data_IF_820746959172
#
_entry.id   IF_820746959172
#
_cell.length_a   1.000
_cell.length_b   1.000
_cell.length_c   1.000
_cell.angle_alpha   90.00
_cell.angle_beta   90.00
_cell.angle_gamma   90.00
#
_symmetry.space_group_name_H-M   'P 1'
#
loop_
_entity.id
_entity.type
_entity.pdbx_description
1 polymer ?
#
# COMPACT_ATOMS: atom_id res chain seq x y z
N UNK A 1 5.84 6.86 -24.51
CA UNK A 1 5.57 7.17 -23.14
C UNK A 1 6.91 7.98 -22.32
N UNK A 2 6.33 9.33 -21.74
CA UNK A 2 8.31 9.56 -20.77
C UNK A 2 7.92 8.59 -19.66
N UNK A 3 9.27 8.41 -18.88
CA UNK A 3 9.53 7.52 -18.12
C UNK A 3 9.32 7.97 -16.83
N UNK A 4 8.51 7.01 -15.86
CA UNK A 4 8.57 7.85 -14.53
C UNK A 4 9.08 6.80 -13.45
N UNK A 5 10.05 7.33 -12.66
CA UNK A 5 10.59 6.76 -11.87
C UNK A 5 10.79 7.31 -10.04
N UNK A 6 10.37 6.40 -9.27
CA UNK A 6 9.62 6.65 -7.98
C UNK A 6 11.06 6.37 -6.64
N UNK A 7 11.82 7.07 -6.21
CA UNK A 7 12.46 7.17 -5.64
C UNK A 7 12.00 6.71 -4.36
N UNK A 8 12.01 5.81 -3.58
CA UNK A 8 10.90 5.23 -2.03
C UNK A 8 12.45 5.03 -0.93
N UNK A 9 12.24 6.22 -0.19
CA UNK A 9 13.03 6.11 1.18
C UNK A 9 12.34 5.74 2.31
N UNK A 10 12.91 4.29 2.53
CA UNK A 10 12.71 3.85 3.97
C UNK A 10 12.67 5.09 4.96
N UNK A 11 12.67 5.39 6.03
CA UNK A 11 13.28 5.72 7.30
C UNK A 11 12.81 5.47 8.61
N UNK A 12 13.27 5.58 9.76
CA UNK A 12 13.02 4.67 10.89
C UNK A 12 12.86 6.22 12.44
N UNK A 13 12.66 5.78 13.43
CA UNK A 13 12.94 7.26 14.44
C UNK A 13 14.92 7.08 14.48
N UNK A 14 15.55 6.21 14.52
CA UNK A 14 16.63 5.97 14.57
C UNK A 14 17.29 6.45 13.26
N UNK A 15 16.59 6.36 11.97
CA UNK A 15 17.62 6.99 10.80
C UNK A 15 16.82 8.47 10.37
N UNK A 16 16.15 9.16 11.23
CA UNK A 16 15.42 10.51 10.32
C UNK A 16 16.56 11.45 10.66
N UNK A 17 17.23 11.42 11.51
CA UNK A 17 18.10 12.36 11.85
C UNK A 17 19.38 12.70 10.52
N UNK A 18 19.67 11.06 10.60
CA UNK A 18 20.63 10.46 9.37
C UNK A 18 20.56 11.13 7.83
N UNK A 19 19.61 11.28 7.33
CA UNK A 19 19.18 11.31 6.45
C UNK A 19 19.72 12.69 5.34
N UNK A 20 20.34 13.93 6.30
CA UNK A 20 20.49 15.02 5.84
C UNK A 20 21.22 14.96 4.40
N UNK A 21 22.54 14.11 4.69
CA UNK A 21 23.49 13.80 3.53
C UNK A 21 22.52 13.28 2.25
N UNK A 22 22.19 12.47 2.51
CA UNK A 22 21.42 11.67 1.44
C UNK A 22 19.94 13.11 0.92
N UNK A 23 19.42 13.66 1.45
CA UNK A 23 18.40 14.90 0.71
C UNK A 23 19.00 15.63 -0.05
N UNK A 24 20.36 15.98 0.69
CA UNK A 24 21.11 16.99 -0.23
C UNK A 24 21.35 16.21 -1.17
N UNK A 25 22.06 14.85 -1.74
CA UNK A 25 22.75 14.48 -2.65
C UNK A 25 21.50 14.30 -3.91
N UNK A 26 19.83 13.73 -3.13
CA UNK A 26 18.76 13.98 -4.14
C UNK A 26 18.83 15.24 -4.52
N UNK A 27 18.37 16.77 -3.59
CA UNK A 27 17.87 17.62 -4.11
C UNK A 27 18.83 18.24 -5.19
N UNK A 28 20.55 17.55 -5.18
CA UNK A 28 21.49 18.27 -6.55
C UNK A 28 21.20 17.63 -7.28
N UNK A 29 20.73 15.80 -7.24
CA UNK A 29 20.74 15.22 -8.75
C UNK A 29 19.83 15.03 -9.30
N UNK A 30 18.13 15.13 -8.28
CA UNK A 30 17.06 14.18 -9.26
C UNK A 30 16.33 15.60 -8.98
N UNK A 31 15.79 16.22 -8.06
CA UNK A 31 14.78 17.47 -8.31
C UNK A 31 14.26 17.94 -8.93
N UNK A 32 15.25 18.01 -10.10
CA UNK A 32 15.54 19.23 -11.20
C UNK A 32 14.96 18.13 -12.95
N UNK A 33 14.60 17.24 -12.41
CA UNK A 33 14.97 16.41 -13.41
C UNK A 33 12.76 15.59 -13.70
N UNK A 34 11.88 16.44 -14.04
CA UNK A 34 10.34 15.56 -13.58
C UNK A 34 10.25 14.24 -13.90
N UNK A 35 11.10 13.50 -14.23
CA UNK A 35 11.09 12.02 -14.31
C UNK A 35 11.18 11.37 -13.11
N UNK A 36 11.51 12.19 -12.08
CA UNK A 36 11.90 11.52 -10.95
C UNK A 36 10.90 12.23 -9.64
N UNK A 37 10.36 11.47 -8.88
CA UNK A 37 9.42 11.90 -7.78
C UNK A 37 9.96 10.95 -6.47
N UNK A 38 10.03 11.43 -5.57
CA UNK A 38 10.42 11.26 -4.31
C UNK A 38 9.05 10.83 -3.27
N UNK A 39 9.41 9.26 -2.47
CA UNK A 39 8.68 8.77 -1.68
C UNK A 39 9.02 8.52 -0.77
N UNK A 40 8.69 9.20 0.50
CA UNK A 40 9.57 9.20 1.83
C UNK A 40 7.99 8.04 2.90
N UNK A 41 8.81 7.12 2.99
CA UNK A 41 7.74 5.79 3.84
C UNK A 41 8.43 5.46 5.30
N UNK A 42 7.89 5.66 5.81
CA UNK A 42 8.31 5.61 7.68
C UNK A 42 7.77 3.90 7.31
N UNK A 43 9.08 2.49 8.33
CA UNK A 43 9.06 1.48 8.41
C UNK A 43 7.52 1.59 9.23
N UNK A 44 7.43 0.06 9.14
CA UNK A 44 6.41 -0.69 9.65
C UNK A 44 6.60 -1.77 10.04
N UNK A 45 5.97 -2.48 11.00
CA UNK A 45 5.78 -4.05 11.50
C UNK A 45 4.57 -4.80 10.83
N UNK A 46 5.40 -5.34 9.55
CA UNK A 46 4.77 -6.35 8.89
C UNK A 46 4.75 -7.49 9.29
N UNK A 47 5.33 -8.15 9.56
CA UNK A 47 5.43 -9.69 10.64
C UNK A 47 6.46 -10.41 10.47
N UNK A 48 7.01 -10.17 11.12
CA UNK A 48 8.40 -11.39 11.77
C UNK A 48 8.03 -11.79 13.16
N UNK A 49 8.97 -12.56 13.67
CA UNK A 49 9.56 -13.04 15.39
C UNK A 49 10.50 -11.64 15.54
N UNK A 50 10.88 -10.73 14.79
CA UNK A 50 12.10 -9.60 15.92
C UNK A 50 10.86 -8.47 15.58
N UNK A 51 9.62 -8.09 14.67
CA UNK A 51 8.86 -6.78 14.88
C UNK A 51 8.80 -6.28 15.77
N UNK A 52 8.88 -6.37 17.13
CA UNK A 52 8.45 -6.04 18.63
C UNK A 52 9.51 -5.36 18.68
N UNK A 53 11.15 -6.05 18.31
CA UNK A 53 12.00 -4.77 18.45
C UNK A 53 12.45 -3.55 17.62
N UNK A 54 11.80 -3.60 16.25
CA UNK A 54 11.53 -2.49 15.24
C UNK A 54 10.83 -1.42 16.73
N UNK A 55 11.70 -0.42 15.83
CA UNK A 55 11.20 1.17 17.04
C UNK A 55 10.73 2.01 15.36
N UNK A 56 9.09 2.12 15.60
CA UNK A 56 8.80 2.80 14.43
C UNK A 56 8.12 4.22 15.33
N UNK A 57 7.65 4.98 14.67
CA UNK A 57 6.78 6.05 14.67
C UNK A 57 5.29 5.79 15.40
N UNK A 58 4.97 6.43 16.32
CA UNK A 58 3.48 6.69 16.39
C UNK A 58 2.49 7.77 15.09
N UNK A 59 1.42 7.77 14.96
CA UNK A 59 0.92 8.29 13.86
C UNK A 59 1.31 9.99 13.68
N UNK A 60 0.97 10.80 14.75
CA UNK A 60 1.81 11.71 14.68
C UNK A 60 3.12 12.24 15.15
N UNK A 61 3.94 11.20 15.11
CA UNK A 61 5.20 11.17 14.95
C UNK A 61 5.32 11.11 13.47
N UNK A 62 4.90 10.40 12.83
CA UNK A 62 5.20 10.40 11.36
C UNK A 62 4.80 11.20 10.74
N UNK A 63 3.79 11.74 10.92
CA UNK A 63 2.96 12.64 10.37
C UNK A 63 3.76 13.82 10.46
N UNK A 64 4.91 14.31 11.36
CA UNK A 64 5.73 15.41 11.76
C UNK A 64 6.65 14.89 10.58
N UNK A 65 7.53 13.80 11.17
CA UNK A 65 8.62 13.52 10.06
C UNK A 65 8.65 13.41 9.01
N UNK A 66 7.19 13.10 8.15
CA UNK A 66 6.98 13.16 6.65
C UNK A 66 7.21 15.41 6.45
N UNK A 67 6.40 15.40 7.39
CA UNK A 67 6.65 17.24 7.21
C UNK A 67 8.12 18.05 6.60
N UNK A 68 8.98 17.04 7.85
CA UNK A 68 9.97 17.27 7.97
C UNK A 68 11.15 17.15 6.92
N UNK A 69 11.27 16.08 6.31
CA UNK A 69 11.60 15.43 5.42
C UNK A 69 11.47 16.03 4.17
N UNK A 70 9.77 16.72 4.09
CA UNK A 70 9.54 17.32 2.84
C UNK A 70 9.86 19.06 2.35
N UNK A 71 9.92 19.32 4.08
CA UNK A 71 10.23 20.72 4.07
C UNK A 71 11.99 20.24 3.62
N UNK A 72 12.96 19.91 4.02
CA UNK A 72 14.12 19.97 3.74
C UNK A 72 14.36 19.60 2.78
N UNK A 73 13.19 18.88 1.57
CA UNK A 73 14.04 18.82 0.24
C UNK A 73 13.51 19.76 -0.79
N UNK A 74 12.23 19.83 -0.48
CA UNK A 74 11.82 20.91 -1.60
C UNK A 74 11.38 22.44 -0.61
N UNK A 75 11.74 22.82 0.71
CA UNK A 75 11.39 23.85 1.11
C UNK A 75 10.00 24.44 1.53
N UNK A 76 9.69 25.04 2.55
CA UNK A 76 8.66 25.31 3.21
C UNK A 76 7.15 25.62 2.50
N UNK A 77 7.45 26.30 0.68
CA UNK A 77 6.77 26.41 0.18
C UNK A 77 6.71 25.85 -1.12
N UNK A 78 7.60 24.42 -0.78
CA UNK A 78 7.81 23.39 -2.38
C UNK A 78 7.02 23.14 -2.85
N UNK A 79 6.60 23.08 -4.32
CA UNK A 79 5.34 22.08 -4.91
C UNK A 79 5.16 21.30 -5.20
N UNK A 80 4.65 20.29 -3.76
CA UNK A 80 4.97 18.52 -3.06
C UNK A 80 5.38 17.95 -5.13
N UNK A 81 6.29 18.09 -5.48
CA UNK A 81 6.36 16.62 -6.72
C UNK A 81 6.59 15.21 -5.61
N UNK A 82 6.23 14.99 -4.91
CA UNK A 82 6.04 14.18 -3.92
C UNK A 82 4.94 12.92 -5.17
N UNK A 83 5.39 11.59 -5.22
CA UNK A 83 4.92 10.99 -5.49
C UNK A 83 3.30 10.83 -4.80
N UNK A 84 2.42 11.21 -4.93
CA UNK A 84 0.55 10.68 -4.61
C UNK A 84 0.78 9.56 -5.56
N UNK A 85 0.26 8.74 -4.77
CA UNK A 85 -0.35 7.92 -5.10
C UNK A 85 -2.39 8.55 -5.89
N UNK A 86 -1.87 7.90 -6.95
CA UNK A 86 -3.17 8.18 -7.52
C UNK A 86 -4.66 7.56 -6.46
N UNK A 87 -5.32 8.92 -5.78
CA UNK A 87 -6.57 8.50 -5.25
C UNK A 87 -7.20 7.67 -6.26
N UNK A 88 -7.26 6.46 -5.59
CA UNK A 88 -8.09 5.16 -6.15
C UNK A 88 -9.00 4.98 -5.13
N UNK A 89 -10.55 5.45 -5.31
CA UNK A 89 -11.04 5.10 -4.39
C UNK A 89 -11.86 4.03 -4.07
N UNK A 90 -11.01 2.83 -5.08
CA UNK A 90 -11.80 1.40 -5.35
C UNK A 90 -10.41 0.74 -4.75
N UNK A 91 -10.66 -0.06 -3.71
CA UNK A 91 -9.35 -1.27 -3.21
C UNK A 91 -9.86 -2.25 -4.65
N UNK A 92 -8.42 -2.75 -4.24
CA UNK A 92 -8.25 -4.01 -6.09
C UNK A 92 -8.99 -5.14 -5.27
N UNK A 93 -9.16 -5.26 -4.13
CA UNK A 93 -10.13 -6.32 -3.33
C UNK A 93 -11.58 -6.49 -4.22
N UNK A 94 -12.24 -5.10 -4.34
CA UNK A 94 -13.47 -4.92 -4.77
C UNK A 94 -13.33 -5.02 -6.20
N UNK A 95 -12.51 -5.65 -6.77
CA UNK A 95 -12.41 -5.59 -8.26
C UNK A 95 -12.25 -7.41 -8.86
N UNK A 96 -13.14 -7.50 -9.76
CA UNK A 96 -13.61 -8.78 -10.29
C UNK A 96 -12.10 -9.49 -10.81
N UNK A 97 -11.61 -8.43 -11.20
CA UNK A 97 -10.62 -8.95 -12.20
C UNK A 97 -9.07 -9.27 -11.28
N UNK A 98 -9.06 -9.06 -9.96
CA UNK A 98 -7.97 -8.58 -9.03
C UNK A 98 -7.79 -9.44 -7.88
N UNK A 99 -7.27 -10.78 -7.77
CA UNK A 99 -6.92 -11.92 -7.27
C UNK A 99 -5.40 -11.98 -6.46
N UNK A 100 -5.31 -12.94 -5.16
CA UNK A 100 -4.22 -13.09 -4.63
C UNK A 100 -4.12 -14.58 -4.84
N UNK A 101 -3.19 -15.00 -5.21
CA UNK A 101 -2.93 -16.45 -5.05
C UNK A 101 -1.70 -16.81 -4.39
N UNK A 102 -1.91 -17.60 -3.28
CA UNK A 102 -1.31 -18.24 -2.62
C UNK A 102 -0.14 -18.88 -2.82
N UNK A 103 0.83 -19.30 -2.13
CA UNK A 103 2.01 -20.21 -2.15
C UNK A 103 1.20 -21.92 -1.92
N UNK A 104 0.03 -21.88 -2.00
CA UNK A 104 -0.71 -23.14 -1.28
C UNK A 104 -1.83 -23.18 -2.34
N UNK A 105 -1.53 -22.64 -3.21
CA UNK A 105 -3.20 -22.42 -4.00
C UNK A 105 -3.96 -22.01 -3.73
N UNK A 106 -4.26 -21.50 -2.79
CA UNK A 106 -5.78 -21.10 -2.55
C UNK A 106 -5.97 -19.65 -3.20
N UNK A 107 -6.88 -18.98 -3.75
CA UNK A 107 -7.24 -17.82 -4.08
C UNK A 107 -8.36 -17.02 -3.01
N UNK A 108 -7.25 -15.84 -3.32
CA UNK A 108 -8.04 -14.96 -2.15
C UNK A 108 -8.44 -13.51 -2.77
N UNK A 109 -8.92 -12.63 -1.91
CA UNK A 109 -9.25 -10.99 -2.50
C UNK A 109 -8.60 -10.04 -1.63
N UNK A 110 -8.03 -9.78 -0.51
CA UNK A 110 -7.02 -9.17 -0.02
C UNK A 110 -6.01 -9.51 1.07
N UNK A 111 -5.07 -8.92 1.12
CA UNK A 111 -3.77 -9.45 1.18
C UNK A 111 -3.32 -9.42 3.08
N UNK A 112 -4.53 -7.85 3.44
CA UNK A 112 -4.61 -7.95 4.31
C UNK A 112 -5.77 -9.00 5.42
N UNK A 113 -6.34 -9.47 5.05
CA UNK A 113 -7.22 -10.48 5.51
C UNK A 113 -6.60 -11.67 5.16
N UNK A 114 -5.48 -11.97 5.69
CA UNK A 114 -4.62 -13.15 4.60
C UNK A 114 -5.10 -14.52 5.39
N UNK A 115 -5.45 -14.37 6.64
CA UNK A 115 -6.12 -15.60 7.60
C UNK A 115 -7.49 -15.76 7.66
N UNK A 116 -8.02 -14.76 7.16
CA UNK A 116 -9.64 -14.64 6.78
C UNK A 116 -10.01 -16.02 6.29
N UNK A 117 -10.53 -16.64 6.80
CA UNK A 117 -11.57 -17.79 5.79
C UNK A 117 -12.62 -17.38 4.84
N UNK A 118 -12.83 -16.09 4.80
CA UNK A 118 -13.94 -15.67 3.72
C UNK A 118 -12.74 -14.93 3.09
N UNK A 119 -11.79 -14.50 2.98
CA UNK A 119 -10.88 -14.05 2.11
C UNK A 119 -10.67 -15.75 1.40
N UNK A 120 -10.85 -16.76 1.57
CA UNK A 120 -10.40 -17.78 0.61
C UNK A 120 -11.62 -18.42 -0.32
N UNK A 121 -11.66 -17.85 -1.47
CA UNK A 121 -12.78 -17.73 -2.18
C UNK A 121 -12.88 -18.43 -3.60
N UNK A 122 -11.82 -19.50 -3.53
CA UNK A 122 -11.32 -20.17 -4.19
C UNK A 122 -9.81 -21.11 -4.39
N UNK A 123 -9.63 -22.18 -5.09
CA UNK A 123 -8.63 -23.05 -5.15
C UNK A 123 -7.69 -23.14 -6.50
N UNK A 124 -7.04 -22.79 -6.72
CA UNK A 124 -6.17 -22.82 -8.04
C UNK A 124 -5.90 -24.36 -8.17
N UNK A 125 -6.21 -24.97 -10.01
CA UNK A 125 -6.27 -26.49 -9.77
C UNK A 125 -4.85 -26.63 -10.53
N UNK A 126 -4.49 -27.92 -11.00
CA UNK A 126 -3.32 -28.37 -11.84
C UNK A 126 -3.22 -27.57 -13.04
N UNK A 127 -4.41 -27.75 -13.50
CA UNK A 127 -4.71 -27.03 -15.34
C UNK A 127 -5.14 -25.85 -15.34
N UNK A 128 -4.93 -24.93 -14.29
CA UNK A 128 -4.84 -23.86 -14.05
C UNK A 128 -6.33 -22.61 -14.22
N UNK A 129 -7.15 -23.70 -13.62
CA UNK A 129 -8.65 -23.07 -13.54
C UNK A 129 -8.95 -22.92 -12.03
N UNK A 130 -9.57 -22.50 -11.86
CA UNK A 130 -9.99 -21.50 -10.48
C UNK A 130 -11.57 -22.70 -9.75
N UNK A 131 -11.46 -23.52 -8.90
CA UNK A 131 -12.49 -23.78 -8.48
C UNK A 131 -12.85 -23.07 -7.54
N UNK A 132 -14.19 -21.96 -7.75
CA UNK A 132 -14.47 -21.66 -7.20
C UNK A 132 -15.26 -22.12 -5.20
N UNK A 133 -14.98 -21.81 -3.92
CA UNK A 133 -15.73 -21.83 -3.16
C UNK A 133 -17.04 -20.93 -3.09
N UNK A 134 -18.75 -21.82 -3.35
CA UNK A 134 -19.19 -20.95 -3.12
C UNK A 134 -19.85 -19.90 -2.12
N UNK A 135 -20.95 -19.17 -2.79
CA UNK A 135 -21.31 -17.93 -1.43
C UNK A 135 -19.91 -16.65 -1.42
N UNK A 136 -18.72 -17.08 -1.57
CA UNK A 136 -17.69 -16.78 -1.23
C UNK A 136 -17.02 -15.27 -1.71
N UNK A 137 -17.24 -14.94 -2.91
CA UNK A 137 -16.37 -14.55 -3.96
C UNK A 137 -17.56 -12.81 -3.80
N UNK A 138 -18.87 -13.26 -4.16
CA UNK A 138 -19.88 -11.96 -3.93
C UNK A 138 -19.67 -10.94 -2.76
N UNK A 139 -19.56 -11.89 -1.50
CA UNK A 139 -19.45 -10.46 -0.73
C UNK A 139 -18.16 -9.47 -1.12
N UNK A 140 -17.02 -9.50 -1.12
CA UNK A 140 -16.12 -9.47 -1.59
C UNK A 140 -16.38 -8.04 -2.82
N UNK A 141 -17.49 -8.26 -3.74
CA UNK A 141 -17.86 -7.57 -4.91
C UNK A 141 -18.91 -6.85 -5.02
N UNK A 142 -19.85 -6.95 -3.66
CA UNK A 142 -21.04 -6.41 -3.17
C UNK A 142 -20.85 -4.86 -3.64
N UNK A 143 -20.00 -3.85 -3.64
CA UNK A 143 -19.71 -2.35 -3.69
C UNK A 143 -20.02 -2.20 -5.64
N UNK A 144 -19.96 -2.91 -6.31
CA UNK A 144 -20.40 -2.90 -7.62
C UNK A 144 -22.00 -3.44 -7.57
N UNK A 145 -22.45 -3.54 -7.30
CA UNK A 145 -23.93 -3.64 -7.25
C UNK A 145 -24.77 -2.20 -7.04
N UNK A 146 -24.02 -1.61 -6.27
CA UNK A 146 -25.43 -0.37 -6.27
C UNK A 146 -24.13 0.82 -5.78
N UNK A 147 -23.64 0.31 -6.43
CA UNK A 147 -22.37 1.42 -6.53
C UNK A 147 -21.82 2.18 -5.25
N UNK A 148 -21.48 1.36 -3.87
CA UNK A 148 -21.37 1.90 -2.77
C UNK A 148 -20.24 2.32 -2.43
N UNK A 149 -20.02 3.43 -2.19
CA UNK A 149 -18.32 3.47 -2.69
C UNK A 149 -17.49 3.66 -1.26
N UNK A 150 -18.40 3.12 -0.10
CA UNK A 150 -17.64 2.65 1.22
C UNK A 150 -16.88 1.22 0.92
N UNK A 151 -18.21 0.30 0.33
CA UNK A 151 -17.36 -1.30 -0.05
C UNK A 151 -16.55 -1.04 -0.95
N UNK A 152 -16.84 -0.37 -2.11
CA UNK A 152 -15.72 -0.33 -3.24
C UNK A 152 -14.53 0.31 -2.20
N UNK A 153 -14.31 1.43 -1.82
CA UNK A 153 -12.80 1.75 -1.00
C UNK A 153 -12.65 0.55 -0.18
N UNK A 154 -13.11 0.17 0.57
CA UNK A 154 -12.60 -1.46 1.86
C UNK A 154 -13.89 -2.17 1.41
N UNK A 155 -13.67 -3.57 1.32
CA UNK A 155 -14.82 -4.43 1.19
C UNK A 155 -14.22 -5.41 2.02
N UNK A 156 -13.37 -5.43 2.88
CA UNK A 156 -13.13 -6.32 4.29
C UNK A 156 -13.71 -5.30 5.01
N UNK A 157 -13.98 -4.08 5.11
CA UNK A 157 -14.94 -3.38 6.16
C UNK A 157 -16.32 -3.96 6.16
N UNK A 158 -16.89 -4.20 7.09
CA UNK A 158 -18.02 -4.85 7.18
C UNK A 158 -18.36 -5.95 6.12
N UNK A 159 -17.67 -6.64 6.07
CA UNK A 159 -17.43 -8.01 5.24
C UNK A 159 -18.59 -9.16 5.75
N UNK A 160 -19.92 -9.02 4.97
CA UNK A 160 -20.63 -10.23 5.56
C UNK A 160 -20.34 -11.88 6.64
N UNK A 161 -20.69 -12.57 7.15
CA UNK A 161 -20.57 -13.58 7.36
C UNK A 161 -20.78 -14.31 7.04
N UNK A 162 -20.68 -15.54 6.77
CA UNK A 162 -20.76 -17.03 5.88
C UNK A 162 -21.79 -17.47 6.28
#
# INVERSE_FOLDING_TARGET
MPVSIVLRIHFSPETLQLLDPLIKDIKKEFTHDPRFSIFFKAIERLGSPNDASIKIFSETEKEEALKLLQSKLFGENGSSQNYSFPDNPICYASRPNSLIIRANGNVGKCTVALYDERNHIASLQPDGTLKLVPGRLAPWLRGIENLDLASLACPLVNLPSS
#
